data_IF_321242591955
#
_entry.id   IF_321242591955
#
_cell.length_a   1.000
_cell.length_b   1.000
_cell.length_c   1.000
_cell.angle_alpha   90.00
_cell.angle_beta   90.00
_cell.angle_gamma   90.00
#
_symmetry.space_group_name_H-M   'P 1'
#
loop_
_entity.id
_entity.type
_entity.pdbx_description
1 polymer ?
#
# COMPACT_ATOMS: atom_id res chain seq x y z
N UNK A 1 -4.40 22.25 4.73
CA UNK A 1 -4.86 20.43 5.66
C UNK A 1 -3.52 19.98 4.79
N UNK A 2 -2.93 19.13 5.71
CA UNK A 2 -1.79 17.91 4.98
C UNK A 2 -2.87 16.78 4.30
N UNK A 3 -2.65 16.11 3.61
CA UNK A 3 -3.19 15.11 3.05
C UNK A 3 -2.33 13.68 3.24
N UNK A 4 -2.79 13.02 3.83
CA UNK A 4 -2.19 11.55 3.91
C UNK A 4 -2.19 10.61 2.47
N UNK A 5 -1.15 10.42 2.76
CA UNK A 5 -0.80 9.78 1.53
C UNK A 5 -0.96 7.98 1.60
N UNK A 6 -0.56 7.59 0.43
CA UNK A 6 -1.31 6.08 0.12
C UNK A 6 0.42 5.13 -0.02
N UNK A 7 0.56 4.50 1.56
CA UNK A 7 1.96 3.84 0.96
C UNK A 7 2.11 3.25 0.02
N UNK A 8 2.91 2.48 -0.90
CA UNK A 8 2.89 1.27 -1.93
C UNK A 8 4.23 0.38 -1.94
N UNK A 9 3.93 -0.44 -1.70
CA UNK A 9 5.24 -1.67 -1.92
C UNK A 9 6.28 -0.83 -3.46
N UNK A 10 7.72 -1.26 -3.16
CA UNK A 10 8.37 -1.12 -4.45
C UNK A 10 7.98 -2.50 -5.54
N UNK A 11 7.62 -3.37 -4.76
CA UNK A 11 7.38 -4.67 -5.53
C UNK A 11 6.18 -4.80 -6.24
N UNK A 12 5.35 -3.46 -6.67
CA UNK A 12 4.47 -3.77 -7.01
C UNK A 12 3.81 -4.35 -8.76
N UNK A 13 2.94 -5.05 -8.86
CA UNK A 13 2.89 -5.72 -10.44
C UNK A 13 2.71 -4.61 -11.25
N UNK A 14 3.01 -4.71 -12.55
CA UNK A 14 3.13 -3.69 -13.94
C UNK A 14 1.65 -3.42 -13.91
N UNK A 15 0.45 -4.34 -13.80
CA UNK A 15 -0.77 -4.34 -13.52
C UNK A 15 -1.48 -3.56 -12.53
N UNK A 16 -0.96 -3.11 -11.07
CA UNK A 16 -1.20 -2.52 -10.23
C UNK A 16 -0.96 -0.93 -10.90
N UNK A 17 -0.71 -0.69 -12.02
CA UNK A 17 -0.97 0.83 -12.62
C UNK A 17 -1.95 1.46 -12.71
N UNK A 18 -2.55 0.44 -13.26
CA UNK A 18 -4.46 1.14 -13.80
C UNK A 18 -5.24 1.71 -12.40
N UNK A 19 -4.79 0.65 -11.24
CA UNK A 19 -5.31 0.92 -10.28
C UNK A 19 -4.68 2.50 -9.40
N UNK A 20 -3.17 2.55 -9.39
CA UNK A 20 -2.57 3.91 -9.05
C UNK A 20 -3.03 5.15 -9.63
N UNK A 21 -3.31 4.84 -10.97
CA UNK A 21 -3.68 5.96 -11.83
C UNK A 21 -5.32 6.49 -11.38
N UNK A 22 -6.31 5.91 -10.88
CA UNK A 22 -7.61 6.03 -10.66
C UNK A 22 -7.78 6.38 -9.48
N UNK A 23 -6.60 5.72 -8.43
CA UNK A 23 -6.76 6.73 -7.10
C UNK A 23 -6.06 7.75 -6.90
N UNK A 24 -5.24 8.21 -7.71
CA UNK A 24 -4.93 10.13 -7.53
C UNK A 24 -6.04 10.52 -8.72
N UNK A 25 -6.46 10.00 -9.78
CA UNK A 25 -7.43 11.04 -10.89
C UNK A 25 -9.00 11.16 -9.71
N UNK A 26 -9.22 10.20 -9.62
CA UNK A 26 -10.09 9.88 -8.92
C UNK A 26 -10.63 10.58 -7.45
N UNK A 27 -9.74 10.14 -6.24
CA UNK A 27 -9.84 10.20 -4.85
C UNK A 27 -8.28 10.88 -4.50
N UNK A 28 -7.73 11.67 -5.57
CA UNK A 28 -6.60 12.55 -5.24
C UNK A 28 -6.16 12.19 -3.89
N UNK A 29 -5.62 10.84 -4.39
CA UNK A 29 -4.62 9.91 -3.14
C UNK A 29 -2.90 10.03 -4.10
N UNK A 30 -2.34 10.52 -3.78
CA UNK A 30 -0.85 10.00 -3.97
C UNK A 30 -0.57 9.24 -3.63
N UNK A 31 0.08 8.14 -4.39
CA UNK A 31 1.67 6.64 -3.89
C UNK A 31 2.56 7.01 -3.69
N UNK A 32 3.24 6.78 -3.00
CA UNK A 32 4.39 6.50 -2.85
C UNK A 32 4.91 5.49 -2.10
N UNK A 33 6.11 5.29 -2.61
CA UNK A 33 7.02 3.85 -1.97
C UNK A 33 7.09 3.57 -0.23
N UNK A 34 6.76 2.72 0.09
CA UNK A 34 6.85 2.54 1.64
C UNK A 34 8.25 2.74 2.64
N UNK A 35 8.84 2.90 1.65
CA UNK A 35 10.39 3.10 2.10
C UNK A 35 10.98 4.62 1.82
N UNK A 36 9.70 5.51 0.94
CA UNK A 36 10.28 6.67 1.10
C UNK A 36 9.95 7.54 1.86
N UNK A 37 9.17 7.26 2.64
CA UNK A 37 7.80 7.87 3.76
C UNK A 37 7.52 7.22 4.82
N UNK A 38 7.68 8.30 6.26
CA UNK A 38 7.37 8.26 7.50
C UNK A 38 6.10 7.89 7.52
N UNK A 39 5.99 6.40 8.22
CA UNK A 39 4.61 6.35 8.22
C UNK A 39 3.22 6.95 9.12
N UNK A 40 4.01 8.35 10.12
CA UNK A 40 3.06 8.79 10.36
C UNK A 40 2.07 9.72 9.10
N UNK A 41 3.04 10.03 8.50
CA UNK A 41 2.34 10.32 7.00
C UNK A 41 1.31 9.97 6.19
N UNK A 42 1.29 8.47 6.63
CA UNK A 42 0.43 7.39 5.49
C UNK A 42 -0.83 6.97 6.15
N UNK A 43 -2.03 7.20 4.99
CA UNK A 43 -3.60 6.91 6.00
C UNK A 43 -3.41 5.24 5.25
N UNK A 44 -2.64 4.89 4.30
CA UNK A 44 -3.16 3.30 4.31
C UNK A 44 -2.05 2.62 3.55
N UNK A 45 -1.65 1.39 3.95
CA UNK A 45 -0.74 0.84 2.88
C UNK A 45 -1.14 -0.35 2.11
N UNK A 46 -0.55 -0.58 1.04
CA UNK A 46 -1.19 -1.83 -0.11
C UNK A 46 0.92 -1.90 -0.17
N UNK A 47 0.74 -3.74 0.21
CA UNK A 47 1.69 -4.45 0.21
C UNK A 47 1.30 -5.59 -0.88
N UNK A 48 2.56 -6.25 -1.17
CA UNK A 48 2.79 -7.95 -2.00
C UNK A 48 2.87 -8.59 -0.59
N UNK A 49 2.45 -9.78 -1.15
CA UNK A 49 3.40 -11.17 -0.91
C UNK A 49 5.00 -11.14 -0.14
N UNK A 50 5.43 -10.67 -1.40
CA UNK A 50 6.34 -10.40 -1.06
C UNK A 50 7.25 -9.44 0.72
N UNK A 51 6.77 -8.67 0.61
CA UNK A 51 6.67 -7.73 1.67
C UNK A 51 5.96 -8.31 3.19
N UNK A 52 5.21 -9.44 2.88
CA UNK A 52 4.59 -9.62 4.08
C UNK A 52 6.15 -10.92 3.92
N UNK A 53 6.19 -11.25 3.27
CA UNK A 53 7.62 -12.62 3.71
C UNK A 53 8.54 -11.44 4.42
N UNK A 54 8.77 -10.45 3.63
CA UNK A 54 10.07 -9.33 4.33
C UNK A 54 9.72 -8.81 5.52
N UNK A 55 8.43 -9.02 6.31
CA UNK A 55 7.94 -8.47 7.27
C UNK A 55 7.61 -7.45 7.74
N UNK A 56 7.22 -7.26 6.24
CA UNK A 56 6.69 -5.25 6.48
C UNK A 56 5.48 -5.20 7.37
N UNK A 57 4.55 -5.79 6.86
CA UNK A 57 3.32 -6.17 7.84
C UNK A 57 3.68 -5.80 9.26
N UNK A 58 4.35 -6.41 9.64
CA UNK A 58 4.56 -6.39 11.16
C UNK A 58 5.09 -4.88 11.89
N UNK A 59 6.48 -4.49 11.11
CA UNK A 59 6.62 -2.85 11.43
C UNK A 59 5.56 -2.02 11.26
N UNK A 60 4.65 -2.11 10.32
CA UNK A 60 3.35 -1.38 10.08
C UNK A 60 2.83 -1.61 11.31
N UNK A 61 2.26 -2.71 11.70
CA UNK A 61 1.61 -3.11 12.94
C UNK A 61 1.97 -2.49 14.20
N UNK A 62 3.20 -2.66 14.31
CA UNK A 62 4.01 -2.40 15.69
C UNK A 62 4.02 -1.17 15.87
N UNK A 63 4.18 -0.08 14.79
CA UNK A 63 3.96 1.78 14.91
C UNK A 63 2.59 1.72 16.07
N UNK A 64 1.45 1.12 15.59
CA UNK A 64 -0.25 1.11 16.81
C UNK A 64 -0.74 2.34 16.17
N UNK A 65 -0.32 2.65 14.70
CA UNK A 65 -1.05 3.84 14.45
C UNK A 65 -2.75 3.54 13.87
N UNK A 66 -2.62 1.99 13.86
CA UNK A 66 -3.79 1.81 13.05
C UNK A 66 -4.32 1.59 11.51
N UNK A 67 -2.82 1.87 11.13
CA UNK A 67 -2.92 2.13 9.30
C UNK A 67 -3.24 0.75 8.67
N UNK A 68 -4.44 0.88 7.88
CA UNK A 68 -5.10 -0.47 7.41
C UNK A 68 -4.40 -0.71 5.82
N UNK A 69 -4.04 -1.93 5.95
CA UNK A 69 -3.29 -2.38 5.16
C UNK A 69 -3.88 -3.63 4.18
N UNK A 70 -3.66 -3.28 2.86
CA UNK A 70 -4.18 -4.17 1.67
C UNK A 70 -3.35 -4.58 0.93
N UNK A 71 -3.35 -5.95 0.76
CA UNK A 71 -2.38 -6.60 0.38
C UNK A 71 -2.99 -7.08 -1.20
N UNK A 72 -2.03 -7.14 -2.12
CA UNK A 72 -2.07 -7.27 -3.61
C UNK A 72 -1.70 -8.63 -3.73
N UNK A 73 -2.57 -9.91 -4.42
CA UNK A 73 -1.86 -11.25 -4.42
C UNK A 73 -1.77 -11.28 -5.68
N UNK A 74 -1.24 -12.60 -6.28
CA UNK A 74 -1.14 -12.84 -7.41
C UNK A 74 -2.09 -13.98 -8.05
N UNK A 75 -2.46 -14.54 -6.89
CA UNK A 75 -3.67 -15.52 -7.50
C UNK A 75 -4.92 -15.18 -8.10
N UNK A 76 -4.82 -16.37 -9.37
CA UNK A 76 -5.89 -16.16 -9.86
C UNK A 76 -7.74 -15.84 -8.74
N UNK A 77 -8.32 -15.24 -9.02
CA UNK A 77 -9.59 -15.09 -8.02
C UNK A 77 -9.97 -16.35 -8.10
N UNK A 78 -10.22 -16.47 -6.54
CA UNK A 78 -10.50 -17.97 -6.23
C UNK A 78 -12.66 -17.99 -6.33
N UNK A 79 -12.87 -18.31 -7.03
CA UNK A 79 -14.22 -18.54 -7.64
C UNK A 79 -14.87 -18.79 -6.56
N UNK A 80 -15.84 -17.88 -6.01
CA UNK A 80 -16.48 -17.86 -4.66
C UNK A 80 -17.24 -19.16 -4.67
#
# INVERSE_FOLDING_TARGET
>A
MKRLIIGVSNYMPEDFSLLAESLDEQFNRHLQPLEQVELTDVGAAIITSADIKAGLHKMISETGYGIPVFLVTDENPVSA
#
